data_IF_696789449346
#
_entry.id   IF_696789449346
#
_cell.length_a   1.000
_cell.length_b   1.000
_cell.length_c   1.000
_cell.angle_alpha   90.00
_cell.angle_beta   90.00
_cell.angle_gamma   90.00
#
_symmetry.space_group_name_H-M   'P 1'
#
loop_
_entity.id
_entity.type
_entity.pdbx_description
1 polymer ?
#
# COMPACT_ATOMS: atom_id res chain seq x y z
N UNK A 1 3.42 12.80 10.85
CA UNK A 1 1.72 11.77 10.77
C UNK A 1 2.15 10.64 10.84
N UNK A 2 0.99 9.39 11.24
CA UNK A 2 0.96 8.08 11.71
C UNK A 2 2.05 7.37 10.13
N UNK A 3 1.22 8.11 9.06
CA UNK A 3 1.70 7.30 7.42
C UNK A 3 3.03 8.25 6.99
N UNK A 4 3.77 9.42 7.67
CA UNK A 4 5.23 9.61 7.97
C UNK A 4 5.91 8.81 8.74
N UNK A 5 5.58 7.91 9.91
CA UNK A 5 6.17 7.56 10.19
C UNK A 5 6.08 6.25 10.27
N UNK A 6 5.26 5.60 9.77
CA UNK A 6 5.18 4.05 9.29
C UNK A 6 5.51 4.10 7.89
N UNK A 7 5.51 4.88 7.04
CA UNK A 7 5.94 4.55 5.47
C UNK A 7 6.97 5.92 4.89
N UNK A 8 8.30 5.14 5.37
CA UNK A 8 9.38 5.83 5.21
C UNK A 8 10.34 5.61 4.39
N UNK A 9 11.66 6.08 4.03
CA UNK A 9 12.88 4.98 3.22
C UNK A 9 13.25 3.72 3.59
N UNK A 10 13.00 3.51 5.29
CA UNK A 10 13.74 2.11 5.73
C UNK A 10 12.63 1.20 5.75
N UNK A 11 11.16 1.25 5.80
CA UNK A 11 10.03 0.40 5.97
C UNK A 11 9.51 0.54 4.30
N UNK A 12 10.00 1.18 2.92
CA UNK A 12 9.39 1.04 2.07
C UNK A 12 9.44 -0.04 1.52
N UNK A 13 10.34 -1.25 2.02
CA UNK A 13 10.39 -2.79 1.02
C UNK A 13 9.11 -3.34 1.85
N UNK A 14 9.50 -3.30 2.93
CA UNK A 14 7.74 -3.92 3.92
C UNK A 14 7.26 -3.27 3.11
N UNK A 15 6.53 -2.15 2.90
CA UNK A 15 5.38 -1.51 2.36
C UNK A 15 4.70 -2.28 1.31
N UNK A 16 6.31 -2.22 0.15
CA UNK A 16 5.75 -2.62 -0.89
C UNK A 16 5.16 -4.38 -0.98
N UNK A 17 5.89 -5.57 0.09
CA UNK A 17 5.56 -6.57 0.84
C UNK A 17 4.00 -6.88 1.20
N UNK A 18 3.75 -5.57 1.54
CA UNK A 18 2.25 -5.43 2.41
C UNK A 18 1.70 -5.45 1.12
N UNK A 19 1.69 -4.78 0.31
CA UNK A 19 0.79 -4.24 -0.97
C UNK A 19 0.77 -5.60 -2.06
N UNK A 20 2.13 -6.39 -1.99
CA UNK A 20 1.52 -7.49 -2.51
C UNK A 20 0.58 -8.56 -2.05
N UNK A 21 0.78 -8.80 -0.41
CA UNK A 21 0.56 -9.54 0.32
C UNK A 21 -1.64 -9.14 -0.05
N UNK A 22 -1.91 -8.06 0.52
CA UNK A 22 -3.25 -7.48 -0.27
C UNK A 22 -3.29 -8.15 -1.21
N UNK A 23 -2.57 -7.86 -2.34
CA UNK A 23 -3.17 -8.35 -3.81
C UNK A 23 -3.19 -10.18 -3.89
N UNK A 24 -2.68 -10.75 -3.05
CA UNK A 24 -2.69 -12.20 -3.27
C UNK A 24 -3.36 -12.52 -2.35
N UNK A 25 -3.51 -12.14 -0.93
CA UNK A 25 -4.91 -12.59 0.04
C UNK A 25 -5.99 -12.07 0.53
N UNK A 26 -5.82 -10.80 0.23
CA UNK A 26 -7.12 -10.05 0.40
C UNK A 26 -7.97 -9.87 -0.71
N UNK A 27 -7.18 -9.61 -1.72
CA UNK A 27 -8.41 -9.40 -3.20
C UNK A 27 -8.87 -10.63 -3.99
N UNK A 28 -9.89 -10.51 -4.19
CA UNK A 28 -10.44 -12.32 -4.50
C UNK A 28 -11.41 -11.69 -6.08
N UNK A 29 -11.64 -12.81 -6.72
CA UNK A 29 -12.63 -12.33 -8.08
C UNK A 29 -14.23 -12.50 -7.89
N UNK A 30 -14.50 -11.30 -8.11
CA UNK A 30 -15.96 -10.88 -7.56
C UNK A 30 -16.89 -10.98 -8.60
N UNK A 31 -17.12 -12.35 -9.32
CA UNK A 31 -17.68 -12.74 -10.09
C UNK A 31 -18.30 -14.71 -9.75
N UNK A 32 -19.70 -14.59 -10.10
CA UNK A 32 -19.99 -15.83 -9.72
C UNK A 32 -19.57 -17.10 -10.84
N UNK A 33 -18.92 -16.37 -12.15
CA UNK A 33 -19.00 -17.65 -13.05
C UNK A 33 -17.75 -16.43 -13.62
N UNK A 34 -16.41 -17.01 -13.03
CA UNK A 34 -15.01 -16.57 -13.13
C UNK A 34 -14.53 -16.66 -14.51
N UNK A 35 -14.67 -17.90 -14.77
CA UNK A 35 -14.50 -18.21 -16.06
C UNK A 35 -14.93 -17.75 -17.46
N UNK A 36 -16.17 -17.53 -17.66
CA UNK A 36 -16.75 -16.76 -18.67
C UNK A 36 -16.34 -15.14 -18.81
N UNK A 37 -16.20 -14.39 -17.51
CA UNK A 37 -15.89 -13.54 -16.87
C UNK A 37 -14.15 -13.13 -17.70
N UNK A 38 -13.08 -13.66 -16.88
CA UNK A 38 -12.08 -13.47 -17.89
C UNK A 38 -11.83 -14.07 -19.13
N UNK A 39 -12.71 -14.76 -19.81
CA UNK A 39 -12.83 -15.19 -21.05
C UNK A 39 -13.31 -13.85 -22.11
N UNK A 40 -14.29 -12.90 -21.17
CA UNK A 40 -14.80 -11.89 -21.68
C UNK A 40 -13.46 -10.18 -21.52
N UNK A 41 -12.60 -10.10 -20.42
CA UNK A 41 -12.00 -9.41 -20.47
C UNK A 41 -10.42 -9.81 -20.97
N UNK A 42 -10.34 -11.19 -21.28
CA UNK A 42 -9.50 -11.14 -21.78
C UNK A 42 -9.10 -11.08 -23.94
N UNK A 43 -10.57 -10.51 -24.00
CA UNK A 43 -10.92 -10.63 -25.67
C UNK A 43 -10.56 -9.10 -25.79
N UNK A 44 -10.97 -8.51 -24.50
CA UNK A 44 -10.62 -6.54 -24.72
C UNK A 44 -9.50 -6.38 -24.09
N UNK A 45 -8.63 -6.97 -23.34
CA UNK A 45 -7.19 -6.76 -22.65
C UNK A 45 -6.20 -7.76 -22.98
N UNK A 46 -5.03 -7.36 -23.30
CA UNK A 46 -4.04 -8.50 -23.65
C UNK A 46 -3.28 -8.44 -22.10
N UNK A 47 -3.32 -9.82 -21.64
CA UNK A 47 -2.79 -10.03 -19.93
C UNK A 47 -1.37 -9.05 -20.02
N UNK A 48 -0.56 -9.25 -21.35
CA UNK A 48 0.66 -8.24 -21.13
C UNK A 48 0.69 -6.99 -20.69
N UNK A 49 -0.18 -6.20 -21.13
CA UNK A 49 -0.25 -4.57 -21.01
C UNK A 49 -1.24 -4.40 -20.16
N UNK A 50 -2.63 -4.97 -20.39
CA UNK A 50 -3.70 -5.07 -19.60
C UNK A 50 -4.02 -5.49 -18.05
N UNK A 51 -3.27 -6.37 -17.65
CA UNK A 51 -3.13 -7.08 -16.51
C UNK A 51 -3.41 -5.65 -15.30
N UNK A 52 -3.49 -4.37 -15.18
CA UNK A 52 -3.92 -3.63 -13.90
C UNK A 52 -5.09 -3.29 -14.46
N UNK A 53 -6.18 -3.22 -15.44
CA UNK A 53 -7.12 -2.97 -15.99
C UNK A 53 -7.93 -4.41 -15.54
N UNK A 54 -7.43 -5.83 -15.77
CA UNK A 54 -7.86 -6.67 -15.24
C UNK A 54 -7.86 -7.02 -14.10
N UNK A 55 -7.52 -6.07 -13.11
CA UNK A 55 -7.13 -6.09 -11.67
C UNK A 55 -8.24 -5.28 -11.33
N UNK A 56 -7.84 -4.30 -12.17
CA UNK A 56 -9.47 -3.16 -11.40
C UNK A 56 -10.80 -3.99 -11.84
N UNK A 57 -11.08 -4.49 -12.60
CA UNK A 57 -12.31 -4.83 -12.95
C UNK A 57 -12.82 -6.23 -12.46
N UNK A 58 -11.85 -6.81 -12.61
CA UNK A 58 -11.78 -8.84 -11.53
C UNK A 58 -12.22 -8.74 -10.23
N UNK A 59 -11.48 -8.00 -9.67
CA UNK A 59 -11.20 -8.39 -8.22
C UNK A 59 -11.67 -7.01 -7.00
N UNK A 60 -12.12 -7.99 -6.31
CA UNK A 60 -12.52 -6.61 -5.18
C UNK A 60 -11.78 -7.39 -3.93
N UNK A 61 -11.82 -6.51 -2.87
CA UNK A 61 -11.40 -6.75 -1.14
C UNK A 61 -12.57 -7.45 -0.58
N UNK A 62 -11.77 -8.88 -0.43
CA UNK A 62 -12.87 -9.61 0.25
C UNK A 62 -12.43 -10.95 1.48
N UNK A 63 -13.76 -10.99 2.34
CA UNK A 63 -13.09 -11.37 3.56
C UNK A 63 -13.06 -13.13 3.39
N UNK A 64 -13.42 -13.16 2.30
CA UNK A 64 -13.99 -14.72 1.82
C UNK A 64 -13.39 -14.87 0.75
N UNK A 65 -12.43 -15.91 0.48
CA UNK A 65 -11.81 -16.54 -0.86
C UNK A 65 -12.72 -17.52 -1.91
N UNK A 66 -13.25 -17.17 -2.79
CA UNK A 66 -13.46 -17.82 -3.60
C UNK A 66 -12.64 -19.13 -3.75
N UNK A 67 -13.68 -19.85 -3.63
CA UNK A 67 -13.39 -21.54 -4.38
C UNK A 67 -13.17 -21.95 -6.21
N UNK A 68 -11.91 -21.33 -6.55
CA UNK A 68 -11.84 -21.32 -8.08
C UNK A 68 -11.14 -22.98 -8.51
N UNK A 69 -11.84 -23.08 -9.61
CA UNK A 69 -10.67 -24.77 -10.45
C UNK A 69 -9.21 -24.32 -10.41
N UNK A 70 -8.25 -25.43 -10.73
CA UNK A 70 -7.02 -25.19 -10.78
C UNK A 70 -6.61 -24.15 -11.98
N UNK A 71 -7.87 -24.31 -12.77
CA UNK A 71 -6.86 -23.43 -14.40
C UNK A 71 -7.96 -22.28 -13.75
N UNK A 72 -8.41 -21.70 -13.63
CA UNK A 72 -8.47 -20.40 -12.78
C UNK A 72 -7.67 -19.70 -11.90
N UNK A 73 -7.74 -20.69 -11.01
CA UNK A 73 -6.50 -20.30 -10.01
C UNK A 73 -5.29 -19.94 -10.51
N UNK A 74 -4.47 -20.73 -11.43
CA UNK A 74 -3.51 -20.04 -12.18
C UNK A 74 -3.21 -18.87 -12.92
N UNK A 75 -4.89 -18.81 -13.46
CA UNK A 75 -5.14 -17.33 -14.29
C UNK A 75 -5.10 -16.20 -13.51
N UNK A 76 -5.84 -16.15 -12.42
CA UNK A 76 -5.91 -15.08 -11.17
C UNK A 76 -4.50 -15.17 -10.66
N UNK A 77 -3.49 -16.19 -10.50
CA UNK A 77 -2.48 -15.87 -9.88
C UNK A 77 -1.56 -14.87 -10.96
N UNK A 78 -1.41 -15.53 -12.64
CA UNK A 78 -0.81 -14.65 -13.24
C UNK A 78 -1.26 -13.37 -13.81
N UNK A 79 -2.47 -13.04 -13.48
CA UNK A 79 -2.95 -12.06 -13.26
C UNK A 79 -2.59 -10.58 -12.35
N UNK A 80 -2.72 -11.12 -11.17
CA UNK A 80 -1.95 -10.84 -10.14
C UNK A 80 -0.99 -9.85 -10.13
N UNK A 81 -0.02 -11.37 -10.33
CA UNK A 81 1.72 -11.38 -10.53
C UNK A 81 2.16 -10.46 -11.61
N UNK A 82 1.76 -10.12 -12.72
CA UNK A 82 1.73 -9.49 -13.91
C UNK A 82 1.03 -7.89 -13.82
N UNK A 83 -0.20 -7.69 -12.86
CA UNK A 83 -0.38 -6.55 -12.86
C UNK A 83 0.64 -6.06 -11.79
N UNK A 84 0.95 -6.58 -10.49
CA UNK A 84 2.15 -6.29 -9.76
C UNK A 84 3.62 -5.90 -10.24
N UNK A 85 3.87 -6.27 -11.15
CA UNK A 85 4.88 -6.60 -11.79
C UNK A 85 4.44 -5.05 -12.82
N UNK A 86 3.61 -4.51 -13.68
CA UNK A 86 3.38 -3.66 -14.47
C UNK A 86 3.10 -2.38 -13.33
N UNK A 87 2.66 -2.62 -12.49
CA UNK A 87 2.47 -1.20 -11.35
C UNK A 87 3.98 -0.86 -10.86
N UNK A 88 4.80 -2.03 -10.38
CA UNK A 88 6.18 -1.38 -9.69
C UNK A 88 7.04 -0.90 -11.17
N UNK A 89 6.85 -1.42 -12.26
CA UNK A 89 7.43 -0.62 -13.56
C UNK A 89 6.65 0.51 -13.87
N UNK A 90 5.83 1.20 -13.68
CA UNK A 90 5.44 2.21 -13.53
C UNK A 90 5.97 3.32 -12.44
N UNK A 91 5.71 2.26 -11.48
CA UNK A 91 6.26 3.20 -10.37
C UNK A 91 7.91 3.60 -10.47
N UNK A 92 8.70 3.07 -11.12
CA UNK A 92 9.98 3.18 -11.21
C UNK A 92 10.30 3.74 -12.53
N UNK A 93 9.71 4.05 -13.34
CA UNK A 93 9.00 4.93 -14.63
C UNK A 93 9.26 6.36 -14.03
N UNK A 94 8.28 6.19 -13.46
CA UNK A 94 7.49 7.75 -13.14
C UNK A 94 8.37 8.33 -11.76
N UNK A 95 9.28 7.88 -10.93
CA UNK A 95 9.60 8.49 -9.63
C UNK A 95 10.97 7.73 -9.79
N UNK A 96 12.51 8.76 -9.54
CA UNK A 96 13.79 8.62 -9.88
C UNK A 96 14.04 7.81 -8.50
N UNK A 97 13.53 7.76 -7.32
CA UNK A 97 14.73 7.78 -6.28
C UNK A 97 12.93 7.41 -4.90
N UNK A 98 13.78 6.28 -3.99
CA UNK A 98 12.40 6.09 -2.68
C UNK A 98 12.31 6.98 -1.97
N UNK A 99 13.24 8.40 -2.40
CA UNK A 99 11.84 9.62 -1.87
C UNK A 99 10.75 9.81 -1.92
N UNK A 100 11.20 10.18 -3.92
CA UNK A 100 9.99 10.24 -4.18
C UNK A 100 8.84 9.17 -4.32
N UNK A 101 9.04 8.05 -4.27
CA UNK A 101 7.85 6.74 -4.07
C UNK A 101 7.54 6.87 -3.04
N UNK A 102 8.03 7.05 -1.59
CA UNK A 102 7.90 7.20 0.00
C UNK A 102 6.58 8.81 -0.04
N UNK A 103 7.21 9.52 -0.62
CA UNK A 103 6.03 10.83 -1.20
C UNK A 103 4.65 10.19 -1.68
N UNK A 104 4.92 9.53 -2.80
CA UNK A 104 3.89 8.92 -3.31
C UNK A 104 2.87 8.26 -2.28
N UNK A 105 3.39 7.36 -1.78
CA UNK A 105 2.41 6.16 -1.06
C UNK A 105 2.25 7.44 0.60
N UNK A 106 2.84 7.77 1.01
CA UNK A 106 2.47 8.89 2.06
C UNK A 106 1.42 9.63 1.44
N UNK A 107 1.31 10.22 0.64
CA UNK A 107 0.04 11.10 0.06
C UNK A 107 -0.88 10.45 -0.74
N UNK A 108 -0.39 9.01 -1.11
CA UNK A 108 -1.93 8.12 -1.24
C UNK A 108 -2.77 7.95 0.16
N UNK A 109 -1.68 7.58 1.08
CA UNK A 109 -2.87 7.56 2.17
C UNK A 109 -3.36 8.62 3.43
N UNK A 110 -3.25 9.88 2.53
CA UNK A 110 -4.12 10.68 3.30
C UNK A 110 -3.03 11.98 3.80
N UNK A 111 -1.71 11.41 4.23
CA UNK A 111 -0.37 11.65 4.74
C UNK A 111 0.11 13.16 4.39
N UNK A 112 1.33 13.48 4.49
CA UNK A 112 2.09 14.43 4.41
C UNK A 112 3.33 14.21 3.22
N UNK A 113 3.67 15.50 2.35
CA UNK A 113 5.34 15.45 1.92
C UNK A 113 6.70 15.32 3.43
N UNK A 114 7.77 15.42 3.26
CA UNK A 114 8.89 15.82 3.88
C UNK A 114 8.63 16.93 4.41
N UNK A 115 8.02 17.91 3.29
CA UNK A 115 8.05 19.30 3.78
C UNK A 115 5.80 19.56 4.37
N UNK A 116 5.61 19.16 4.68
CA UNK A 116 4.64 18.78 5.70
C UNK A 116 3.31 19.34 4.77
N UNK A 117 3.44 18.89 3.37
CA UNK A 117 1.79 19.47 2.41
C UNK A 117 1.31 18.11 2.52
N UNK A 118 -0.31 18.67 2.64
CA UNK A 118 -1.18 17.44 2.04
C UNK A 118 -1.64 18.01 0.76
N UNK A 119 -2.44 16.83 -0.02
CA UNK A 119 -3.08 16.76 -0.91
C UNK A 119 -4.05 17.55 -0.66
N UNK A 120 -5.11 17.70 0.56
CA UNK A 120 -5.93 18.82 0.48
C UNK A 120 -5.73 20.05 0.84
N UNK A 121 -4.09 20.46 1.62
CA UNK A 121 -3.26 21.98 1.75
C UNK A 121 -3.46 22.62 0.24
N UNK A 122 -2.98 21.51 -0.59
CA UNK A 122 -2.61 22.27 -2.32
C UNK A 122 -4.33 22.94 -2.73
N UNK A 123 -5.28 22.50 -2.35
CA UNK A 123 -6.74 23.31 -2.72
C UNK A 123 -6.68 24.65 -1.97
N UNK A 124 -6.07 25.27 -0.78
CA UNK A 124 -5.95 26.13 -0.05
C UNK A 124 -5.26 27.35 -0.77
N UNK A 125 -5.88 28.14 -1.16
CA UNK A 125 -5.17 29.71 -2.22
C UNK A 125 -3.45 30.24 -1.15
N UNK A 126 -3.65 29.82 -0.10
CA UNK A 126 -2.37 30.30 0.86
C UNK A 126 -1.22 29.77 1.22
N UNK A 127 -1.38 28.51 0.71
CA UNK A 127 -0.12 27.25 1.26
C UNK A 127 0.92 27.29 -0.27
N UNK A 128 2.16 27.25 -0.04
CA UNK A 128 2.58 25.92 -1.34
C UNK A 128 2.25 25.19 -1.97
N UNK A 129 2.34 25.16 -3.21
CA UNK A 129 1.18 24.34 -4.03
C UNK A 129 2.64 23.00 -4.19
N UNK A 130 2.08 22.28 -3.35
CA UNK A 130 2.98 20.57 -4.71
C UNK A 130 2.30 20.86 -6.62
N UNK A 131 3.62 20.86 -7.02
CA UNK A 131 3.35 20.63 -8.22
C UNK A 131 1.87 19.90 -8.81
N UNK A 132 1.12 20.69 -9.66
CA UNK A 132 0.73 20.28 -10.36
C UNK A 132 0.88 18.65 -11.26
N UNK A 133 1.31 18.45 -11.46
CA UNK A 133 2.26 16.99 -12.29
C UNK A 133 2.01 16.30 -11.54
N UNK A 134 2.78 16.65 -10.01
CA UNK A 134 2.41 15.26 -9.19
C UNK A 134 1.04 15.40 -8.19
N UNK A 135 0.24 16.19 -8.38
CA UNK A 135 -1.20 15.92 -7.85
C UNK A 135 -2.04 15.16 -9.39
N UNK A 136 -1.49 15.39 -10.59
CA UNK A 136 -2.05 14.91 -11.57
C UNK A 136 -1.78 13.31 -11.38
N UNK A 137 -0.04 13.10 -11.32
CA UNK A 137 0.46 11.56 -11.02
C UNK A 137 -0.63 11.15 -10.15
N UNK A 138 -0.42 11.86 -8.34
CA UNK A 138 -1.08 10.87 -7.53
C UNK A 138 -1.98 10.75 -7.68
N UNK A 139 -3.21 11.36 -8.98
CA UNK A 139 -5.10 11.11 -8.68
C UNK A 139 -4.26 9.89 -9.87
N UNK A 140 -4.04 10.01 -10.71
CA UNK A 140 -3.71 8.69 -11.49
C UNK A 140 -3.41 7.46 -10.81
N UNK A 141 -2.65 7.35 -10.04
CA UNK A 141 -2.31 6.10 -9.50
C UNK A 141 -3.14 5.97 -8.44
N UNK A 142 -3.77 6.51 -7.58
CA UNK A 142 -4.90 6.45 -7.35
C UNK A 142 -6.20 5.96 -7.64
N UNK A 143 -6.54 6.36 -8.83
CA UNK A 143 -7.62 6.17 -9.32
C UNK A 143 -7.33 4.39 -10.06
N UNK A 144 -6.41 4.77 -10.66
CA UNK A 144 -5.78 3.13 -11.62
C UNK A 144 -4.29 2.24 -10.84
N UNK A 145 -3.18 2.63 -11.04
CA UNK A 145 -1.87 1.70 -10.55
C UNK A 145 -2.24 0.99 -9.30
N UNK A 146 -2.89 1.95 -8.27
CA UNK A 146 -3.12 1.24 -6.74
C UNK A 146 -4.57 2.18 -6.28
N UNK A 147 -5.41 1.38 -7.15
CA UNK A 147 -7.09 1.66 -6.91
C UNK A 147 -7.45 0.51 -5.89
N UNK A 148 -6.56 -0.83 -5.64
CA UNK A 148 -6.94 -1.94 -5.24
C UNK A 148 -6.45 -1.38 -3.80
N UNK A 149 -5.81 -0.73 -2.97
CA UNK A 149 -5.66 0.26 -1.78
C UNK A 149 -6.49 1.67 -1.68
N UNK A 150 -7.46 1.69 -2.33
CA UNK A 150 -8.28 3.07 -1.92
C UNK A 150 -9.37 2.45 -0.61
N UNK A 151 -9.53 1.28 -0.71
CA UNK A 151 -9.89 1.27 0.80
C UNK A 151 -9.65 1.19 1.92
N UNK A 152 -7.99 1.17 1.46
CA UNK A 152 -7.17 0.86 2.90
C UNK A 152 -6.72 2.87 3.56
N UNK A 153 -7.29 3.57 2.33
CA UNK A 153 -6.85 4.97 2.15
C UNK A 153 -7.67 5.87 3.34
N UNK A 154 -8.78 5.34 3.76
CA UNK A 154 -9.63 6.14 4.57
C UNK A 154 -9.16 5.98 5.91
N UNK A 155 -9.68 6.92 6.88
CA UNK A 155 -8.62 7.58 8.49
C UNK A 155 -9.07 6.11 9.25
N UNK A 156 -10.25 5.61 9.25
CA UNK A 156 -10.64 4.59 9.82
C UNK A 156 -10.48 3.01 9.20
N UNK A 157 -10.04 2.70 8.06
CA UNK A 157 -9.91 1.65 7.48
C UNK A 157 -9.05 0.55 8.04
N UNK A 158 -8.42 0.65 9.02
CA UNK A 158 -7.61 -0.14 10.05
C UNK A 158 -5.93 -0.81 9.28
N UNK A 159 -5.93 0.35 8.07
CA UNK A 159 -4.63 0.17 7.33
C UNK A 159 -2.75 0.44 8.15
N UNK A 160 -3.09 1.03 9.13
CA UNK A 160 -1.83 0.92 10.32
C UNK A 160 -1.42 -0.35 10.78
N UNK A 161 -2.63 -1.19 12.00
CA UNK A 161 -2.77 -2.20 12.23
C UNK A 161 -2.33 -3.38 11.40
N UNK A 162 -2.97 -3.87 10.25
CA UNK A 162 -3.06 -4.02 9.01
C UNK A 162 -1.43 -4.28 8.48
N UNK A 163 -0.65 -2.89 8.46
CA UNK A 163 0.73 -3.23 7.74
C UNK A 163 1.50 -3.42 9.32
N UNK A 164 1.50 -3.04 10.40
CA UNK A 164 2.47 -3.06 11.42
C UNK A 164 2.43 -4.39 11.47
N UNK A 165 1.12 -5.52 12.11
CA UNK A 165 0.77 -6.99 12.35
C UNK A 165 1.89 -7.77 10.92
N UNK A 166 1.62 -7.04 9.57
CA UNK A 166 2.09 -7.76 8.64
C UNK A 166 3.76 -7.58 8.93
N UNK A 167 4.35 -6.68 9.16
CA UNK A 167 5.65 -6.25 9.26
C UNK A 167 5.92 -6.85 10.43
N UNK A 168 5.32 -7.14 11.51
CA UNK A 168 6.27 -7.58 12.62
C UNK A 168 6.28 -9.48 12.38
N UNK A 169 5.07 -9.46 11.51
CA UNK A 169 5.14 -11.23 11.42
C UNK A 169 6.05 -12.01 10.53
N UNK A 170 6.67 -10.68 9.90
CA UNK A 170 7.84 -10.69 8.41
C UNK A 170 8.71 -11.00 8.99
N UNK A 171 9.36 -10.23 9.79
CA UNK A 171 10.14 -10.13 11.08
C UNK A 171 10.75 -10.94 11.70
N UNK A 172 9.57 -11.98 12.18
CA UNK A 172 9.81 -12.71 13.03
C UNK A 172 10.18 -14.06 12.58
N UNK A 173 9.53 -13.68 11.34
CA UNK A 173 10.16 -15.39 9.61
C UNK A 173 11.05 -15.09 9.00
N UNK A 174 11.90 -13.77 9.74
CA UNK A 174 13.50 -13.41 8.96
C UNK A 174 14.58 -13.19 10.02
N UNK A 175 13.85 -12.88 11.01
CA UNK A 175 15.25 -13.13 12.30
C UNK A 175 14.54 -12.53 13.56
N UNK A 176 13.75 -13.24 13.94
CA UNK A 176 13.22 -13.50 15.53
C UNK A 176 13.61 -12.67 16.61
N UNK A 177 15.31 -13.16 16.90
CA UNK A 177 16.19 -11.95 17.71
C UNK A 177 16.07 -11.27 17.81
N UNK A 178 16.07 -10.04 16.81
CA UNK A 178 16.42 -8.82 16.48
C UNK A 178 15.04 -8.38 16.14
N UNK A 179 14.21 -8.79 16.22
CA UNK A 179 12.64 -8.05 15.92
C UNK A 179 12.89 -6.05 16.96
N UNK A 180 13.38 -6.17 17.90
CA UNK A 180 13.09 -4.74 18.29
C UNK A 180 14.31 -3.93 17.70
N UNK A 181 15.14 -4.18 17.69
CA UNK A 181 16.79 -3.72 16.88
C UNK A 181 15.96 -3.60 15.15
N UNK A 182 14.92 -4.20 14.61
CA UNK A 182 14.66 -4.50 13.11
C UNK A 182 13.49 -2.90 13.29
N UNK A 183 12.63 -3.06 14.55
CA UNK A 183 11.21 -1.95 14.32
C UNK A 183 11.44 -1.04 14.68
N UNK A 184 13.15 -0.79 15.46
CA UNK A 184 13.37 0.62 15.33
C UNK A 184 14.41 1.10 14.56
N UNK A 185 14.86 0.79 13.49
CA UNK A 185 15.35 1.05 12.54
C UNK A 185 14.38 1.62 11.52
N UNK A 186 13.25 0.46 11.25
CA UNK A 186 11.82 0.42 10.52
C UNK A 186 11.41 1.88 10.90
N UNK A 187 10.61 1.94 12.25
CA UNK A 187 10.02 3.20 12.66
C UNK A 187 10.56 3.47 13.56
N UNK A 188 11.75 4.44 13.31
CA UNK A 188 12.00 5.27 14.47
C UNK A 188 11.48 6.31 14.94
N UNK A 189 10.67 6.84 14.50
CA UNK A 189 9.34 8.00 14.69
C UNK A 189 8.63 7.14 15.66
N UNK A 190 7.92 6.08 15.82
CA UNK A 190 6.99 5.51 16.40
C UNK A 190 7.63 5.15 17.67
N UNK A 191 8.94 4.55 17.57
CA UNK A 191 9.63 3.69 18.51
C UNK A 191 9.82 5.16 19.94
N UNK A 192 10.29 6.01 19.28
CA UNK A 192 10.43 7.50 19.68
C UNK A 192 9.02 8.08 20.46
N UNK A 193 8.45 7.97 20.42
CA UNK A 193 6.70 7.72 20.90
C UNK A 193 6.37 7.48 21.92
N UNK A 194 6.95 5.59 21.69
CA UNK A 194 6.26 5.16 22.66
C UNK A 194 7.33 4.97 23.39
N UNK A 195 8.79 5.46 23.84
CA UNK A 195 9.44 5.56 24.50
C UNK A 195 9.23 6.78 25.50
N UNK A 196 8.74 7.67 24.63
CA UNK A 196 8.48 8.97 25.33
C UNK A 196 7.26 8.99 26.22
N UNK A 197 6.14 8.63 25.67
CA UNK A 197 4.79 7.76 26.46
C UNK A 197 5.41 7.31 27.80
N UNK A 198 5.83 5.74 27.30
CA UNK A 198 6.43 4.82 28.77
C UNK A 198 7.35 5.92 29.90
N UNK A 199 8.22 6.98 29.64
CA UNK A 199 8.54 7.60 30.55
C UNK A 199 7.74 8.63 31.04
N UNK A 200 7.14 8.96 30.12
CA UNK A 200 6.00 9.37 30.97
C UNK A 200 4.78 9.15 32.03
N UNK A 201 4.54 7.82 31.39
CA UNK A 201 3.74 7.23 32.66
C UNK A 201 4.42 6.70 33.81
N UNK A 202 5.87 6.39 33.76
CA UNK A 202 6.64 6.15 35.15
C UNK A 202 6.92 7.13 35.72
N UNK A 203 6.58 8.49 35.78
CA UNK A 203 6.91 9.84 36.52
C UNK A 203 5.54 9.96 37.26
N UNK A 204 4.32 9.54 36.45
CA UNK A 204 3.14 10.13 37.06
C UNK A 204 2.31 8.72 38.33
N UNK A 205 3.38 7.61 38.28
CA UNK A 205 2.95 6.52 39.67
C UNK A 205 3.81 7.69 41.15
N UNK A 206 4.47 8.49 41.01
CA UNK A 206 5.12 9.09 41.65
C UNK A 206 4.29 9.70 42.49
N UNK A 207 3.39 10.40 42.45
CA UNK A 207 2.14 11.44 43.31
C UNK A 207 0.88 11.09 44.02
#
# INVERSE_FOLDING_TARGET
TIEGALINEHSLKYFYRWSCHIVFNQLDVNNENPKKMFAGLMRTYNLKDGAISILNSAFVLSTHLSILDPVEQKLVFKVKKRALFLIKKSIKGDFKNNKEITTLFRLLFGGKTATLISLEMNLKKSCQRIDPSITATIKKYKSNELKFLLPYTTKTSGWVTSFLDFTIAKLEQENADKIAENLRFLFPEIISIIEQASSSIDIGEFH
#
